data_IF_180957610958
#
_entry.id   IF_180957610958
#
_cell.length_a   1.000
_cell.length_b   1.000
_cell.length_c   1.000
_cell.angle_alpha   90.00
_cell.angle_beta   90.00
_cell.angle_gamma   90.00
#
_symmetry.space_group_name_H-M   'P 1'
#
loop_
_entity.id
_entity.type
_entity.pdbx_description
1 polymer ?
#
# COMPACT_ATOMS: atom_id res chain seq x y z
N UNK A 1 11.20 0.50 8.35
CA UNK A 1 10.23 -0.33 8.74
C UNK A 1 9.87 0.26 9.79
N UNK A 2 10.10 0.79 11.06
CA UNK A 2 9.43 1.07 11.83
C UNK A 2 8.75 2.06 12.44
N UNK A 3 9.09 2.73 11.41
CA UNK A 3 7.89 4.11 11.24
C UNK A 3 6.55 4.02 10.27
N UNK A 4 6.63 2.73 9.05
CA UNK A 4 5.50 2.32 8.42
C UNK A 4 4.80 1.58 9.48
N UNK A 5 5.24 0.62 10.51
CA UNK A 5 4.72 -0.21 11.18
C UNK A 5 4.40 0.42 12.52
N UNK A 6 4.74 1.48 13.30
CA UNK A 6 3.92 2.31 13.73
C UNK A 6 2.98 2.95 13.39
N UNK A 7 2.93 4.01 12.12
CA UNK A 7 1.94 4.36 11.69
C UNK A 7 0.50 3.54 11.36
N UNK A 8 0.78 2.10 10.83
CA UNK A 8 0.43 1.29 10.36
C UNK A 8 -0.63 0.35 11.56
N UNK A 9 -0.31 0.60 13.18
CA UNK A 9 -0.71 0.06 14.40
C UNK A 9 -1.81 1.08 14.76
N UNK A 10 -1.42 2.51 14.30
CA UNK A 10 -2.05 3.65 14.79
C UNK A 10 -3.15 3.82 14.18
N UNK A 11 -3.31 3.64 12.86
CA UNK A 11 -4.11 4.39 11.95
C UNK A 11 -5.64 3.56 12.35
N UNK A 12 -5.57 2.30 12.72
CA UNK A 12 -7.08 1.68 12.73
C UNK A 12 -7.67 2.67 13.64
N UNK A 13 -7.37 3.22 14.79
CA UNK A 13 -7.71 4.28 15.77
C UNK A 13 -8.24 5.36 15.35
N UNK A 14 -7.16 5.93 14.54
CA UNK A 14 -7.22 7.40 14.11
C UNK A 14 -8.76 7.54 13.55
N UNK A 15 -8.55 6.36 12.04
CA UNK A 15 -9.16 7.24 11.23
C UNK A 15 -10.82 6.68 11.51
N UNK A 16 -11.43 5.93 11.95
CA UNK A 16 -12.47 5.83 12.91
C UNK A 16 -13.17 6.97 13.44
N UNK A 17 -12.23 7.95 14.24
CA UNK A 17 -12.38 8.76 15.30
C UNK A 17 -12.50 9.99 14.01
N UNK A 18 -11.58 10.25 13.26
CA UNK A 18 -11.72 11.43 11.87
C UNK A 18 -12.64 11.20 11.47
N UNK A 19 -13.02 9.99 10.86
CA UNK A 19 -14.08 9.56 9.73
C UNK A 19 -15.79 9.45 11.00
N UNK A 20 -16.08 9.42 12.14
CA UNK A 20 -16.89 9.99 12.87
C UNK A 20 -17.34 11.19 12.93
N UNK A 21 -16.14 12.21 13.68
CA UNK A 21 -16.55 13.59 13.71
C UNK A 21 -16.70 14.44 12.23
N UNK A 22 -16.08 13.80 11.34
CA UNK A 22 -16.81 14.58 9.77
C UNK A 22 -17.82 13.81 9.41
N UNK A 23 -18.54 12.47 9.72
CA UNK A 23 -20.05 12.63 9.46
C UNK A 23 -20.89 13.11 10.11
N UNK A 24 -20.49 13.20 11.26
CA UNK A 24 -21.44 14.00 12.78
C UNK A 24 -21.41 15.34 12.40
N UNK A 25 -20.53 16.02 11.87
CA UNK A 25 -20.56 17.63 11.46
C UNK A 25 -21.24 17.99 10.22
N UNK A 26 -20.72 17.23 9.24
CA UNK A 26 -20.71 17.32 7.97
C UNK A 26 -21.67 16.02 6.93
N UNK A 27 -21.85 15.09 7.49
CA UNK A 27 -22.70 14.28 6.76
C UNK A 27 -21.87 12.93 6.10
N UNK A 28 -22.10 11.91 6.37
CA UNK A 28 -21.40 10.75 6.09
C UNK A 28 -20.47 10.74 4.33
N UNK A 29 -20.89 11.60 3.27
CA UNK A 29 -21.02 11.89 1.87
C UNK A 29 -19.47 12.71 2.01
N UNK A 30 -19.21 13.62 3.34
CA UNK A 30 -17.94 14.53 3.45
C UNK A 30 -16.84 13.41 3.70
N UNK A 31 -16.95 12.03 4.03
CA UNK A 31 -15.84 11.07 4.11
C UNK A 31 -15.25 11.04 3.06
N UNK A 32 -16.05 10.32 2.37
CA UNK A 32 -15.63 10.18 0.71
C UNK A 32 -15.02 11.29 0.44
N UNK A 33 -15.07 12.71 0.21
CA UNK A 33 -14.47 13.67 -0.52
C UNK A 33 -13.46 14.20 0.37
N UNK A 34 -13.35 13.85 1.76
CA UNK A 34 -12.02 13.94 2.36
C UNK A 34 -10.64 13.06 1.90
N UNK A 35 -11.42 11.75 1.90
CA UNK A 35 -10.36 10.96 1.30
C UNK A 35 -9.88 11.08 -0.12
N UNK A 36 -11.17 11.14 -0.31
CA UNK A 36 -10.34 11.12 -2.47
C UNK A 36 -9.90 12.75 -2.48
N UNK A 37 -9.73 13.72 -1.59
CA UNK A 37 -8.52 15.00 -1.31
C UNK A 37 -7.40 14.21 -0.91
N UNK A 38 -7.59 13.32 0.29
CA UNK A 38 -6.11 12.94 0.75
C UNK A 38 -5.42 11.78 -0.40
N UNK A 39 -6.24 10.90 -1.36
CA UNK A 39 -5.65 10.42 -2.13
C UNK A 39 -5.23 11.00 -3.45
N UNK A 40 -5.58 12.20 -3.89
CA UNK A 40 -4.78 13.20 -4.71
C UNK A 40 -3.47 14.12 -4.78
N UNK A 41 -3.88 14.44 -3.21
CA UNK A 41 -2.82 14.81 -2.59
C UNK A 41 -1.49 14.02 -2.58
N UNK A 42 -2.00 12.90 -2.21
CA UNK A 42 -0.80 11.54 -2.26
C UNK A 42 -0.16 11.49 -3.57
N UNK A 43 -1.13 11.14 -4.46
CA UNK A 43 -0.75 11.14 -5.98
C UNK A 43 -0.32 12.11 -6.64
N UNK A 44 -0.33 13.57 -6.77
CA UNK A 44 0.60 14.54 -6.84
C UNK A 44 1.97 14.71 -6.54
N UNK A 45 1.79 14.27 -5.08
CA UNK A 45 3.17 14.59 -4.24
C UNK A 45 3.96 13.29 -5.01
N UNK A 46 3.69 12.06 -5.06
CA UNK A 46 4.21 10.97 -5.82
C UNK A 46 4.71 11.53 -7.20
N UNK A 47 3.90 11.84 -8.12
CA UNK A 47 4.27 12.85 -9.41
C UNK A 47 5.02 13.56 -9.22
N UNK A 48 4.83 14.45 -8.46
CA UNK A 48 6.14 15.82 -8.27
C UNK A 48 7.58 14.96 -7.49
N UNK A 49 7.29 13.96 -6.73
CA UNK A 49 8.74 14.02 -5.82
C UNK A 49 9.31 12.39 -6.16
N UNK A 50 8.67 11.75 -6.69
CA UNK A 50 9.30 10.42 -6.95
C UNK A 50 9.89 10.30 -8.22
N UNK A 51 11.57 10.48 -8.05
CA UNK A 51 12.24 10.66 -9.41
C UNK A 51 12.02 8.81 -10.02
N UNK A 52 12.03 8.84 -11.89
CA UNK A 52 11.58 7.75 -12.28
C UNK A 52 13.09 6.65 -11.90
N UNK A 53 12.56 5.88 -11.09
CA UNK A 53 13.32 4.98 -10.41
C UNK A 53 13.56 3.99 -11.30
N UNK A 54 13.22 3.34 -12.66
CA UNK A 54 13.27 2.18 -13.07
C UNK A 54 14.62 2.54 -14.33
N UNK A 55 15.84 1.49 -13.36
CA UNK A 55 17.09 2.09 -13.74
C UNK A 55 17.67 0.63 -15.23
N UNK A 56 16.47 0.07 -15.82
CA UNK A 56 16.80 -0.59 -17.03
C UNK A 56 15.48 -0.55 -18.03
N UNK A 57 15.69 -0.63 -19.51
CA UNK A 57 14.28 -0.48 -20.36
C UNK A 57 14.18 -1.79 -20.13
N UNK A 58 11.99 -1.69 -20.55
CA UNK A 58 11.41 -2.68 -20.37
C UNK A 58 12.07 -3.83 -21.07
N UNK A 59 11.94 -5.04 -20.23
CA UNK A 59 12.39 -5.97 -20.84
C UNK A 59 11.04 -6.97 -20.44
N UNK A 60 11.08 -7.04 -22.02
CA UNK A 60 9.63 -8.37 -22.41
C UNK A 60 9.10 -9.01 -20.62
N UNK A 61 7.50 -8.29 -20.70
CA UNK A 61 7.16 -9.09 -19.88
C UNK A 61 6.68 -10.57 -20.18
N UNK A 62 7.78 -11.64 -19.72
CA UNK A 62 7.57 -12.96 -19.82
C UNK A 62 6.75 -13.90 -18.64
N UNK A 63 5.29 -13.55 -19.04
CA UNK A 63 4.13 -14.25 -17.81
C UNK A 63 4.34 -15.39 -17.58
N UNK A 64 5.15 -16.15 -18.40
CA UNK A 64 5.58 -17.67 -18.26
C UNK A 64 6.54 -17.58 -17.43
N UNK A 65 7.54 -16.70 -17.47
CA UNK A 65 8.58 -16.93 -16.01
C UNK A 65 8.12 -16.37 -15.07
N UNK A 66 7.27 -15.52 -14.52
CA UNK A 66 6.71 -14.93 -13.93
C UNK A 66 5.68 -16.11 -12.96
N UNK A 67 4.86 -16.84 -13.76
CA UNK A 67 4.07 -17.71 -13.32
C UNK A 67 5.43 -19.24 -12.70
N UNK A 68 6.44 -19.51 -13.00
CA UNK A 68 7.25 -20.49 -13.38
C UNK A 68 8.36 -19.90 -11.68
N UNK A 69 8.36 -18.82 -11.58
CA UNK A 69 8.73 -18.40 -10.52
C UNK A 69 8.08 -18.02 -9.07
N UNK A 70 7.09 -17.44 -9.37
CA UNK A 70 5.97 -18.17 -8.13
C UNK A 70 5.78 -19.53 -7.56
N UNK A 71 5.83 -20.10 -8.59
CA UNK A 71 5.42 -21.56 -8.07
C UNK A 71 6.26 -22.76 -7.44
N UNK A 72 7.92 -21.90 -7.99
CA UNK A 72 8.96 -22.02 -7.08
C UNK A 72 8.86 -21.57 -5.40
N UNK A 73 8.87 -20.30 -5.84
CA UNK A 73 8.50 -19.72 -5.00
C UNK A 73 7.50 -20.38 -3.36
N UNK A 74 6.69 -20.66 -3.75
CA UNK A 74 5.67 -21.16 -3.30
C UNK A 74 5.82 -23.12 -2.71
N UNK A 75 7.45 -23.23 -3.56
CA UNK A 75 7.46 -24.89 -3.11
C UNK A 75 8.87 -25.35 -2.33
N UNK A 76 9.09 -23.59 -2.14
CA UNK A 76 10.65 -23.58 -1.41
C UNK A 76 10.49 -23.71 0.18
N UNK A 77 10.60 -24.40 0.77
CA UNK A 77 10.76 -24.90 2.55
C UNK A 77 11.17 -23.42 2.96
N UNK A 78 12.12 -22.84 2.72
CA UNK A 78 12.62 -21.62 3.38
C UNK A 78 11.81 -20.31 3.25
N UNK A 79 10.67 -20.25 2.18
CA UNK A 79 9.61 -19.29 1.89
C UNK A 79 8.48 -19.79 3.31
N UNK A 80 7.95 -21.04 2.77
CA UNK A 80 7.41 -21.75 4.22
C UNK A 80 7.57 -21.78 5.45
N UNK A 81 8.65 -22.18 5.35
CA UNK A 81 8.91 -22.13 7.07
C UNK A 81 9.43 -20.57 7.86
N UNK A 82 10.01 -19.87 6.76
CA UNK A 82 10.42 -18.53 7.82
C UNK A 82 8.91 -18.01 7.42
N UNK A 83 7.74 -17.84 6.86
CA UNK A 83 6.68 -17.24 7.20
C UNK A 83 5.93 -18.07 8.63
N UNK A 84 6.50 -19.38 8.76
CA UNK A 84 5.69 -19.55 10.70
C UNK A 84 6.83 -19.17 11.37
N UNK A 85 7.84 -18.42 11.74
CA UNK A 85 8.77 -17.92 12.50
C UNK A 85 9.08 -16.15 12.42
N UNK A 86 8.10 -15.55 12.03
CA UNK A 86 8.29 -14.11 12.46
C UNK A 86 6.83 -13.64 12.85
#
# INVERSE_FOLDING_TARGET
>A
LSYISVTASVMPIVAPLFGGWIAYHFSWQAVFVFVLLYLLAIFILGYLVLPETLPYPKRKFEVRQVMVNYFYLLTNKQVIGSASYN
#
